data_IF_050343372652
#
_entry.id   IF_050343372652
#
_cell.length_a   1.000
_cell.length_b   1.000
_cell.length_c   1.000
_cell.angle_alpha   90.00
_cell.angle_beta   90.00
_cell.angle_gamma   90.00
#
_symmetry.space_group_name_H-M   'P 1'
#
loop_
_entity.id
_entity.type
_entity.pdbx_description
1 polymer ?
#
# COMPACT_ATOMS: atom_id res chain seq x y z
N UNK A 1 15.02 53.09 -20.47
CA UNK A 1 15.29 52.92 -19.29
C UNK A 1 13.85 52.17 -18.71
N UNK A 2 13.47 51.29 -18.92
CA UNK A 2 12.26 50.84 -18.47
C UNK A 2 12.31 50.41 -16.58
N UNK A 3 11.11 51.15 -15.92
CA UNK A 3 11.05 50.95 -14.73
C UNK A 3 10.44 49.24 -14.18
N UNK A 4 11.19 47.93 -13.98
CA UNK A 4 10.91 46.49 -13.56
C UNK A 4 9.54 46.95 -12.86
N UNK A 5 8.37 46.59 -13.54
CA UNK A 5 7.07 46.03 -12.35
C UNK A 5 7.27 44.92 -11.73
N UNK A 6 8.34 45.07 -10.48
CA UNK A 6 7.74 43.75 -9.28
C UNK A 6 6.63 42.76 -9.22
N UNK A 7 6.39 41.76 -10.50
CA UNK A 7 5.06 40.88 -9.91
C UNK A 7 5.30 40.36 -8.61
N UNK A 8 4.91 40.64 -7.19
CA UNK A 8 4.77 40.30 -6.56
C UNK A 8 3.73 38.62 -6.62
N UNK A 9 4.34 37.48 -6.84
CA UNK A 9 3.65 36.44 -6.69
C UNK A 9 2.47 36.46 -5.82
N UNK A 10 1.64 36.21 -6.45
CA UNK A 10 -0.24 36.08 -6.03
C UNK A 10 -0.05 34.38 -6.43
N UNK A 11 0.55 33.65 -5.45
CA UNK A 11 0.12 31.91 -5.46
C UNK A 11 -0.82 32.08 -4.11
N UNK A 12 -1.76 32.12 -4.54
CA UNK A 12 -3.41 31.79 -3.61
C UNK A 12 -3.30 30.15 -3.36
N UNK A 13 -4.18 30.01 -2.20
CA UNK A 13 -3.79 28.66 -1.66
C UNK A 13 -5.28 27.94 -2.44
N UNK A 14 -5.72 28.47 -3.32
CA UNK A 14 -6.29 27.81 -4.28
C UNK A 14 -5.61 27.26 -5.53
N UNK A 15 -4.77 27.70 -6.33
CA UNK A 15 -3.41 27.03 -7.32
C UNK A 15 -2.95 25.85 -6.34
N UNK A 16 -2.59 25.61 -5.37
CA UNK A 16 -2.03 24.40 -4.79
C UNK A 16 -2.93 23.56 -4.14
N UNK A 17 -4.03 23.52 -4.28
CA UNK A 17 -5.47 22.94 -3.77
C UNK A 17 -5.37 22.36 -5.29
N UNK A 18 -5.76 22.82 -6.40
CA UNK A 18 -5.67 22.12 -7.50
C UNK A 18 -4.44 21.01 -7.79
N UNK A 19 -3.43 21.94 -8.08
CA UNK A 19 -2.08 21.40 -8.04
C UNK A 19 -1.62 20.05 -7.55
N UNK A 20 -1.89 20.24 -6.36
CA UNK A 20 -1.66 18.88 -5.40
C UNK A 20 -2.77 17.61 -5.42
N UNK A 21 -4.35 18.36 -5.71
CA UNK A 21 -4.86 17.53 -6.27
C UNK A 21 -4.54 16.07 -7.32
N UNK A 22 -3.84 17.20 -7.90
CA UNK A 22 -3.69 16.46 -9.89
C UNK A 22 -2.54 15.72 -9.39
N UNK A 23 -1.72 15.38 -8.43
CA UNK A 23 -0.53 14.80 -8.10
C UNK A 23 -0.66 12.77 -7.06
N UNK A 24 -2.05 13.18 -6.57
CA UNK A 24 -2.38 12.07 -6.11
C UNK A 24 -3.96 11.53 -6.64
N UNK A 25 -3.77 10.05 -6.73
CA UNK A 25 -4.80 9.00 -7.13
C UNK A 25 -5.63 9.25 -6.49
N UNK A 26 -6.70 10.31 -5.52
CA UNK A 26 -7.74 10.31 -4.88
C UNK A 26 -9.25 10.23 -5.75
N UNK A 27 -10.38 9.77 -5.31
CA UNK A 27 -11.51 9.98 -5.50
C UNK A 27 -11.53 12.02 -4.74
N UNK A 28 -12.32 12.99 -5.39
CA UNK A 28 -12.27 14.11 -5.91
C UNK A 28 -12.54 14.29 -4.39
N UNK A 29 -13.91 13.94 -3.63
CA UNK A 29 -14.32 14.05 -2.49
C UNK A 29 -14.06 13.64 -1.46
N UNK A 30 -12.71 12.43 -1.33
CA UNK A 30 -11.57 11.94 -0.20
C UNK A 30 -10.61 12.52 -0.23
N UNK A 31 -10.17 13.67 -1.25
CA UNK A 31 -9.32 14.59 -1.67
C UNK A 31 -9.52 16.14 -0.83
N UNK A 32 -10.87 16.84 -1.66
CA UNK A 32 -10.99 17.73 -0.90
C UNK A 32 -11.90 17.77 0.78
N UNK A 33 -12.08 16.78 1.47
CA UNK A 33 -12.50 16.45 2.68
C UNK A 33 -10.75 16.43 3.46
N UNK A 34 -9.44 16.16 2.76
CA UNK A 34 -8.60 16.03 3.13
C UNK A 34 -7.80 17.35 3.67
N UNK A 35 -8.41 18.04 2.04
CA UNK A 35 -7.61 19.70 2.59
C UNK A 35 -8.61 20.17 3.40
N UNK A 36 -9.80 19.69 3.47
CA UNK A 36 -10.69 20.59 4.82
C UNK A 36 -10.05 20.33 6.20
N UNK A 37 -10.14 18.98 6.59
CA UNK A 37 -9.49 18.78 7.69
C UNK A 37 -8.07 19.19 8.17
N UNK A 38 -7.09 19.03 7.19
CA UNK A 38 -5.69 19.33 7.51
C UNK A 38 -5.67 20.59 7.90
N UNK A 39 -6.35 21.64 7.25
CA UNK A 39 -6.39 23.00 7.38
C UNK A 39 -6.78 23.63 8.55
N UNK A 40 -8.26 22.88 8.73
CA UNK A 40 -8.99 23.48 10.21
C UNK A 40 -8.01 22.72 11.65
N UNK A 41 -7.76 21.22 11.27
CA UNK A 41 -6.87 20.80 12.38
C UNK A 41 -5.28 21.83 12.56
N UNK A 42 -4.78 22.40 12.02
CA UNK A 42 -3.76 23.02 11.40
C UNK A 42 -4.20 24.32 12.45
N UNK A 43 -5.00 25.29 11.30
CA UNK A 43 -5.31 26.28 12.21
C UNK A 43 -5.56 25.89 13.37
N UNK A 44 -6.54 25.29 14.13
CA UNK A 44 -7.11 24.97 15.38
C UNK A 44 -6.10 25.24 15.89
N UNK A 45 -5.27 23.67 16.07
CA UNK A 45 -3.69 23.90 16.62
C UNK A 45 -2.63 24.91 16.95
N UNK A 46 -2.50 25.69 15.98
CA UNK A 46 -1.79 26.71 15.65
C UNK A 46 -2.72 28.89 16.73
N UNK A 47 -3.51 28.25 16.36
CA UNK A 47 -4.33 29.80 16.75
C UNK A 47 -4.90 29.24 18.11
N UNK A 48 -5.48 28.00 18.37
CA UNK A 48 -6.20 27.67 19.98
C UNK A 48 -7.52 27.88 19.46
N UNK A 49 -8.56 28.11 18.39
CA UNK A 49 -9.37 28.71 17.87
C UNK A 49 -9.92 27.59 17.26
N UNK A 50 -11.16 27.60 17.68
CA UNK A 50 -12.07 26.53 16.22
C UNK A 50 -12.11 27.22 15.02
N UNK A 51 -11.63 25.99 13.80
CA UNK A 51 -12.21 26.27 12.27
C UNK A 51 -12.77 25.34 11.74
N UNK A 52 -13.92 25.62 11.11
CA UNK A 52 -14.26 25.16 10.21
C UNK A 52 -13.90 25.68 8.44
N UNK A 53 -13.56 24.50 7.75
CA UNK A 53 -13.08 24.83 6.48
C UNK A 53 -13.82 24.00 4.85
N UNK A 54 -14.14 24.99 4.00
CA UNK A 54 -14.62 24.12 3.25
C UNK A 54 -13.71 24.38 1.90
N UNK A 55 -14.10 23.32 0.77
CA UNK A 55 -13.17 23.67 0.17
C UNK A 55 -13.70 22.88 -1.72
N UNK A 56 -14.49 23.84 -2.16
CA UNK A 56 -15.66 23.57 -3.63
C UNK A 56 -14.61 24.09 -4.22
N UNK A 57 -13.26 23.94 -4.78
CA UNK A 57 -12.69 24.94 -5.65
C UNK A 57 -12.11 26.76 -5.25
N UNK A 58 -12.64 26.80 -4.30
CA UNK A 58 -12.33 27.93 -3.40
C UNK A 58 -12.30 27.42 -2.22
N UNK A 59 -11.54 28.70 -1.56
CA UNK A 59 -11.47 27.89 0.01
C UNK A 59 -11.87 28.91 0.89
N UNK A 60 -12.97 28.67 2.25
CA UNK A 60 -13.60 29.28 2.72
C UNK A 60 -13.17 28.74 4.39
N UNK A 61 -12.75 29.53 4.93
CA UNK A 61 -12.24 29.54 6.38
C UNK A 61 -12.98 30.32 6.77
N UNK A 62 -13.78 29.67 8.22
CA UNK A 62 -14.51 30.26 9.11
C UNK A 62 -14.10 30.17 10.73
N UNK A 63 -13.47 31.20 11.34
CA UNK A 63 -13.14 31.05 12.71
C UNK A 63 -15.02 31.16 14.18
N UNK A 64 -14.61 30.40 14.65
CA UNK A 64 -15.46 30.81 16.22
C UNK A 64 -14.75 31.02 17.20
N UNK A 65 -14.89 32.07 17.39
CA UNK A 65 -14.76 32.42 18.58
C UNK A 65 -15.47 32.39 19.65
N UNK A 66 -14.54 31.47 21.28
CA UNK A 66 -15.60 31.42 22.06
C UNK A 66 -16.20 32.25 22.55
N UNK A 67 -15.92 33.41 22.51
CA UNK A 67 -17.26 34.71 22.78
C UNK A 67 -17.58 35.62 21.54
N UNK A 68 -17.62 35.29 20.09
CA UNK A 68 -18.10 35.96 19.13
C UNK A 68 -19.31 35.39 18.31
N UNK A 69 -19.33 36.22 17.37
CA UNK A 69 -19.58 35.57 15.87
C UNK A 69 -18.79 35.10 15.30
N UNK A 70 -19.48 34.21 14.58
CA UNK A 70 -18.37 33.63 13.28
C UNK A 70 -17.80 34.24 12.24
N UNK A 71 -16.21 34.17 12.23
CA UNK A 71 -16.03 34.89 11.14
C UNK A 71 -15.46 34.17 10.13
N UNK A 72 -15.52 35.14 8.98
CA UNK A 72 -14.79 34.34 7.45
C UNK A 72 -13.42 35.10 7.66
N UNK A 73 -12.83 34.38 7.96
CA UNK A 73 -11.35 35.00 7.29
C UNK A 73 -10.73 34.56 6.03
N UNK A 74 -10.25 35.63 5.28
CA UNK A 74 -9.71 35.86 3.99
C UNK A 74 -8.25 35.04 4.19
N UNK A 75 -8.14 34.19 3.14
CA UNK A 75 -6.82 33.18 3.39
C UNK A 75 -5.40 34.34 3.10
N UNK A 76 -5.91 35.37 2.94
CA UNK A 76 -4.40 36.40 2.76
C UNK A 76 -4.19 37.22 4.18
N UNK A 77 -5.15 36.43 5.36
CA UNK A 77 -4.72 36.86 6.42
C UNK A 77 -3.61 35.61 7.48
N UNK A 78 -3.59 34.77 6.73
CA UNK A 78 -2.69 33.57 7.13
C UNK A 78 -1.24 33.77 6.98
N UNK A 79 -0.69 34.01 7.65
CA UNK A 79 0.99 34.73 7.83
C UNK A 79 1.98 33.53 7.27
N UNK A 80 3.14 33.55 6.20
CA UNK A 80 3.70 33.19 5.36
C UNK A 80 3.96 31.47 5.77
N UNK A 81 4.21 31.96 7.23
CA UNK A 81 5.12 30.60 8.37
C UNK A 81 3.92 29.42 8.46
N UNK A 82 2.50 30.03 9.29
CA UNK A 82 1.94 28.91 9.15
C UNK A 82 1.35 28.55 7.66
N UNK A 83 1.44 29.35 6.94
CA UNK A 83 1.08 28.94 5.38
C UNK A 83 1.47 27.29 5.01
N UNK A 84 2.62 27.89 5.29
CA UNK A 84 4.00 26.04 4.97
C UNK A 84 3.67 25.66 5.10
N UNK A 85 3.27 25.58 6.73
CA UNK A 85 3.07 24.46 7.38
C UNK A 85 1.48 23.82 7.10
N UNK A 86 1.07 24.59 7.37
CA UNK A 86 -0.62 24.30 6.46
C UNK A 86 -0.51 23.46 5.25
N UNK A 87 0.11 24.18 4.22
CA UNK A 87 0.40 22.95 3.20
C UNK A 87 0.98 21.87 3.35
N UNK A 88 2.37 21.94 4.23
CA UNK A 88 2.93 20.55 4.79
C UNK A 88 2.17 19.68 5.33
N UNK A 89 1.27 19.95 6.25
CA UNK A 89 -0.03 19.30 6.76
C UNK A 89 -0.76 18.64 5.75
N UNK A 90 -1.41 19.53 4.61
CA UNK A 90 -2.10 19.05 4.00
C UNK A 90 -1.04 17.92 3.14
N UNK A 91 -0.06 18.11 2.44
CA UNK A 91 0.40 17.57 1.67
C UNK A 91 0.62 15.84 2.45
N UNK A 92 1.02 15.62 3.86
CA UNK A 92 1.16 14.74 4.42
C UNK A 92 -0.75 14.05 4.71
N UNK A 93 -1.73 14.58 4.87
CA UNK A 93 -2.81 13.82 4.84
C UNK A 93 -3.69 13.61 3.86
N UNK A 94 -3.07 13.88 2.55
CA UNK A 94 -3.42 13.52 1.17
C UNK A 94 -2.57 12.42 1.05
N UNK A 95 -1.25 11.97 1.43
CA UNK A 95 -0.50 10.90 1.65
C UNK A 95 -0.84 10.06 1.82
N UNK A 96 -1.20 10.33 3.34
CA UNK A 96 -1.93 9.19 4.53
C UNK A 96 -3.22 8.09 3.51
N UNK A 97 -4.35 9.27 3.02
CA UNK A 97 -5.65 8.92 2.41
C UNK A 97 -4.78 7.90 0.94
N UNK A 98 -4.44 8.95 0.45
CA UNK A 98 -3.47 8.18 -1.01
C UNK A 98 -3.37 6.76 -0.42
N UNK A 99 -2.58 6.54 0.55
CA UNK A 99 -2.06 5.03 1.12
C UNK A 99 -3.09 4.03 1.47
N UNK A 100 -4.12 4.61 2.45
CA UNK A 100 -5.36 4.05 2.28
C UNK A 100 -6.22 3.74 1.44
N UNK A 101 -6.50 4.15 0.47
CA UNK A 101 -6.88 3.81 -0.66
C UNK A 101 -6.60 2.85 -1.31
N UNK A 102 -5.35 3.50 -2.25
CA UNK A 102 -4.56 1.66 -2.37
C UNK A 102 -4.72 1.23 -1.71
N UNK A 103 -4.30 0.63 -0.53
CA UNK A 103 -4.61 -0.46 0.37
C UNK A 103 -5.77 -1.40 0.52
N UNK A 104 -6.52 -0.48 0.00
CA UNK A 104 -8.35 -1.08 0.16
C UNK A 104 -8.29 -1.59 -1.28
N UNK A 105 -7.98 -1.06 -2.46
CA UNK A 105 -7.67 -1.45 -3.93
C UNK A 105 -6.72 -2.77 -3.98
N UNK A 106 -5.82 -2.69 -3.13
CA UNK A 106 -4.99 -4.18 -3.18
C UNK A 106 -4.62 -5.27 -2.27
N UNK A 107 -6.34 -5.03 -1.41
CA UNK A 107 -6.88 -5.76 -0.18
C UNK A 107 -6.89 -6.98 -1.22
N UNK A 108 -7.94 -7.22 -2.12
CA UNK A 108 -7.96 -8.18 -3.10
C UNK A 108 -7.09 -9.28 -3.41
N UNK A 109 -5.66 -8.56 -3.13
CA UNK A 109 -4.09 -9.82 -3.15
C UNK A 109 -4.04 -10.35 -2.28
N UNK A 110 -4.72 -9.56 -0.90
CA UNK A 110 -4.41 -10.98 0.51
C UNK A 110 -4.67 -12.27 0.26
N UNK A 111 -4.09 -13.48 0.55
CA UNK A 111 -4.17 -14.65 0.01
C UNK A 111 -3.99 -15.15 -1.21
N UNK A 112 -3.80 -14.31 -2.39
CA UNK A 112 -2.84 -14.60 -3.81
C UNK A 112 -1.45 -14.90 -3.58
N UNK A 113 -1.41 -15.83 -4.30
CA UNK A 113 0.71 -16.11 -4.77
C UNK A 113 0.64 -15.53 -5.81
N UNK A 114 1.83 -14.63 -5.91
CA UNK A 114 2.46 -13.48 -6.47
C UNK A 114 3.60 -13.88 -6.40
N UNK A 115 4.03 -13.93 -8.22
CA UNK A 115 5.33 -14.30 -8.76
C UNK A 115 6.21 -12.84 -8.39
N UNK A 116 7.06 -12.68 -7.68
CA UNK A 116 7.99 -11.50 -7.33
C UNK A 116 9.50 -11.99 -7.67
N UNK A 117 10.45 -10.85 -8.20
CA UNK A 117 11.72 -10.79 -8.05
C UNK A 117 12.17 -10.12 -6.99
N UNK A 118 13.36 -11.01 -6.33
CA UNK A 118 13.78 -9.99 -5.27
C UNK A 118 15.12 -9.19 -5.91
N UNK A 119 14.49 -7.50 -5.02
CA UNK A 119 14.98 -6.69 -5.83
C UNK A 119 16.22 -5.93 -4.86
N UNK A 120 15.77 -6.61 -3.57
CA UNK A 120 16.89 -5.65 -2.05
C UNK A 120 16.79 -6.99 -1.13
N UNK A 121 18.00 -7.44 -0.58
CA UNK A 121 18.07 -7.90 0.46
C UNK A 121 18.36 -6.58 2.06
N UNK A 122 17.85 -6.75 2.81
CA UNK A 122 17.74 -5.35 4.03
C UNK A 122 18.94 -6.16 5.18
N UNK A 123 19.61 -5.53 5.95
CA UNK A 123 20.91 -5.87 6.92
C UNK A 123 20.01 -6.92 7.99
N UNK A 124 18.91 -6.92 7.77
CA UNK A 124 18.11 -7.80 8.63
C UNK A 124 17.62 -9.22 8.48
N UNK A 125 18.25 -9.12 6.76
CA UNK A 125 17.71 -10.57 6.11
C UNK A 125 16.05 -10.25 5.57
N UNK A 126 15.73 -9.19 5.67
CA UNK A 126 14.80 -9.03 5.05
C UNK A 126 14.63 -8.59 3.62
N UNK A 127 13.59 -9.59 2.98
CA UNK A 127 13.76 -9.24 1.05
C UNK A 127 12.95 -8.57 0.84
N UNK A 128 12.97 -7.65 0.41
CA UNK A 128 12.26 -6.83 -0.81
C UNK A 128 12.27 -7.17 -1.74
N UNK A 129 10.61 -7.18 -2.47
CA UNK A 129 10.40 -8.16 -3.63
C UNK A 129 9.48 -7.19 -4.58
N UNK A 130 10.06 -6.72 -5.72
CA UNK A 130 9.21 -6.43 -6.68
C UNK A 130 7.92 -7.09 -6.82
N UNK A 131 6.86 -6.99 -7.40
CA UNK A 131 5.76 -7.72 -7.76
C UNK A 131 5.37 -7.31 -9.27
N UNK A 132 5.03 -8.19 -10.11
CA UNK A 132 4.23 -7.58 -11.39
C UNK A 132 3.19 -8.02 -10.62
N UNK A 133 1.77 -7.27 -11.20
CA UNK A 133 0.78 -7.89 -11.22
C UNK A 133 0.18 -7.15 -12.50
N UNK A 134 -0.14 -8.51 -13.65
CA UNK A 134 -0.72 -8.19 -14.48
C UNK A 134 -2.07 -7.94 -14.46
N UNK A 135 -2.77 -6.46 -14.20
CA UNK A 135 -4.40 -6.60 -14.40
C UNK A 135 -4.48 -6.43 -15.82
N UNK A 136 -5.78 -6.88 -16.29
CA UNK A 136 -5.99 -7.05 -17.96
C UNK A 136 -6.15 -5.67 -18.40
N UNK A 137 -5.54 -4.54 -17.60
CA UNK A 137 -5.54 -2.83 -18.42
C UNK A 137 -4.51 -2.33 -17.75
N UNK A 138 -3.54 -2.86 -16.83
CA UNK A 138 -2.27 -2.10 -16.10
C UNK A 138 -1.36 -3.25 -15.40
N UNK A 139 -0.15 -2.71 -16.08
CA UNK A 139 0.37 -3.47 -15.12
C UNK A 139 1.22 -3.00 -13.98
N UNK A 140 0.78 -3.18 -13.25
CA UNK A 140 1.28 -2.67 -11.46
C UNK A 140 2.55 -3.21 -10.83
N UNK A 141 3.30 -2.46 -11.28
CA UNK A 141 4.53 -2.57 -10.23
C UNK A 141 4.72 -2.48 -8.88
N UNK A 142 4.59 -2.97 -7.87
CA UNK A 142 4.28 -2.82 -6.63
C UNK A 142 5.79 -3.81 -5.44
N UNK A 143 6.11 -2.93 -4.75
CA UNK A 143 7.11 -3.83 -3.25
C UNK A 143 6.09 -4.12 -2.04
N UNK A 144 6.64 -5.66 -2.16
CA UNK A 144 6.43 -6.39 -1.20
C UNK A 144 7.28 -6.57 -0.42
N UNK A 145 7.54 -7.22 0.79
CA UNK A 145 8.57 -7.27 2.14
C UNK A 145 8.29 -8.88 2.31
N UNK A 146 9.07 -9.48 2.84
CA UNK A 146 9.63 -10.78 3.14
C UNK A 146 10.21 -10.69 4.55
N UNK A 147 9.92 -11.21 5.52
CA UNK A 147 10.53 -11.28 6.58
C UNK A 147 11.35 -12.22 7.49
N UNK A 148 12.14 -12.33 7.68
CA UNK A 148 12.92 -13.62 8.03
C UNK A 148 12.15 -14.67 8.35
N UNK A 149 10.96 -14.27 9.42
CA UNK A 149 10.10 -15.43 10.07
C UNK A 149 9.14 -16.35 8.96
N UNK A 150 9.45 -15.63 7.92
CA UNK A 150 8.45 -15.95 6.72
C UNK A 150 8.94 -16.25 5.58
N UNK A 151 10.27 -16.89 5.87
CA UNK A 151 11.34 -17.44 5.01
C UNK A 151 11.55 -18.92 5.43
N UNK A 152 11.71 -20.10 4.42
CA UNK A 152 11.52 -21.49 4.93
C UNK A 152 13.04 -21.36 5.95
N UNK A 153 13.72 -21.86 6.87
CA UNK A 153 14.58 -22.15 7.55
C UNK A 153 15.73 -22.52 6.53
N UNK A 154 15.52 -23.48 6.10
CA UNK A 154 16.67 -24.17 4.94
C UNK A 154 16.96 -23.22 4.09
N UNK A 155 15.91 -21.96 3.29
CA UNK A 155 16.56 -20.78 2.34
C UNK A 155 16.75 -19.42 2.66
N UNK A 156 17.34 -19.41 4.48
CA UNK A 156 17.85 -18.70 4.86
C UNK A 156 18.92 -17.90 4.71
N UNK A 157 19.43 -17.04 3.54
CA UNK A 157 20.70 -16.61 3.75
C UNK A 157 21.31 -17.04 2.12
N UNK A 158 20.22 -17.88 1.27
CA UNK A 158 20.58 -18.35 0.44
C UNK A 158 20.03 -17.10 -0.72
N UNK A 159 19.14 -16.83 -0.80
CA UNK A 159 18.50 -15.92 -1.32
C UNK A 159 19.66 -14.87 -2.18
N UNK A 160 19.41 -14.67 -3.35
CA UNK A 160 19.81 -13.75 -4.41
C UNK A 160 18.96 -12.66 -4.80
N UNK A 161 19.89 -11.44 -5.21
CA UNK A 161 19.24 -10.28 -5.66
C UNK A 161 18.87 -10.97 -7.29
N UNK A 162 17.57 -10.77 -8.39
CA UNK A 162 17.34 -10.56 -9.13
C UNK A 162 16.41 -12.10 -8.90
N UNK A 163 16.63 -12.66 -8.19
CA UNK A 163 16.07 -14.12 -8.73
C UNK A 163 14.37 -13.79 -8.08
N UNK A 164 13.68 -14.57 -9.26
CA UNK A 164 12.16 -14.49 -9.16
C UNK A 164 11.47 -16.05 -8.37
N UNK A 165 10.92 -16.12 -7.53
CA UNK A 165 9.78 -17.10 -6.55
C UNK A 165 8.62 -16.36 -6.92
N UNK A 166 8.07 -17.22 -6.22
CA UNK A 166 6.43 -17.33 -5.46
C UNK A 166 6.30 -16.87 -4.06
N UNK A 167 6.11 -16.02 -3.99
CA UNK A 167 5.45 -15.53 -2.32
C UNK A 167 3.57 -15.63 -2.11
N UNK A 168 3.66 -16.04 -1.46
CA UNK A 168 2.02 -15.71 -0.69
C UNK A 168 1.84 -14.62 0.18
N UNK A 169 0.81 -13.71 -0.51
CA UNK A 169 0.39 -11.96 0.49
C UNK A 169 -0.35 -12.28 1.50
N UNK A 170 0.65 -12.19 2.72
CA UNK A 170 -0.22 -12.12 3.99
C UNK A 170 -1.41 -11.42 4.32
N UNK A 171 -1.05 -9.81 4.39
CA UNK A 171 -1.35 -8.91 4.27
C UNK A 171 -1.34 -7.83 3.31
N UNK A 172 -1.83 -6.96 3.26
CA UNK A 172 -1.67 -5.74 2.57
C UNK A 172 -2.32 -4.18 3.89
N UNK A 173 -1.69 -3.64 3.86
CA UNK A 173 -2.12 -2.43 4.87
C UNK A 173 -1.05 -1.17 4.71
N UNK A 174 -1.89 0.05 4.87
CA UNK A 174 -1.55 1.36 4.42
C UNK A 174 -0.64 1.49 5.87
N UNK A 175 0.97 2.16 5.92
CA UNK A 175 1.77 2.09 7.21
C UNK A 175 2.35 3.52 6.85
N UNK A 176 2.32 4.13 8.21
CA UNK A 176 3.25 5.52 7.93
C UNK A 176 4.49 4.61 8.74
N UNK A 177 5.25 5.53 7.31
CA UNK A 177 7.11 5.25 7.31
C UNK A 177 7.81 6.83 7.94
N UNK A 178 7.96 6.34 9.01
CA UNK A 178 7.98 7.80 10.02
C UNK A 178 6.98 8.71 10.48
N UNK A 179 7.46 9.87 10.42
CA UNK A 179 6.91 11.05 10.57
C UNK A 179 6.00 11.59 9.29
N UNK A 180 6.92 11.21 8.34
CA UNK A 180 6.75 11.96 7.11
C UNK A 180 6.46 11.41 5.89
N UNK A 181 5.93 10.18 5.94
CA UNK A 181 4.94 9.22 4.51
C UNK A 181 4.13 8.36 5.24
N UNK A 182 3.03 7.89 4.34
CA UNK A 182 2.59 7.26 4.40
C UNK A 182 2.71 6.07 3.29
N UNK A 183 2.51 4.73 2.86
CA UNK A 183 2.86 4.04 1.80
C UNK A 183 1.89 2.84 2.36
N UNK A 184 1.86 1.79 1.16
CA UNK A 184 1.22 0.75 1.33
C UNK A 184 2.63 -0.35 1.65
N UNK A 185 2.46 -1.38 2.58
CA UNK A 185 2.82 -2.35 3.17
C UNK A 185 2.32 -3.70 2.56
N UNK A 186 3.19 -4.81 1.14
CA UNK A 186 2.93 -5.78 1.08
C UNK A 186 3.20 -6.76 1.77
N UNK A 187 2.84 -7.81 2.78
CA UNK A 187 3.80 -8.93 3.65
C UNK A 187 3.59 -9.96 2.65
N UNK A 188 4.52 -10.63 2.25
CA UNK A 188 4.53 -11.66 1.60
C UNK A 188 5.58 -12.99 2.46
N UNK A 189 5.34 -14.04 2.34
CA UNK A 189 5.38 -14.80 2.84
C UNK A 189 5.96 -16.37 2.13
N UNK A 190 6.81 -16.80 2.36
CA UNK A 190 6.99 -18.50 1.71
C UNK A 190 6.90 -19.38 2.61
N UNK A 191 6.77 -19.49 3.69
CA UNK A 191 5.88 -20.31 4.89
C UNK A 191 4.41 -20.62 4.91
N UNK A 192 3.63 -19.95 3.88
CA UNK A 192 2.54 -19.80 4.56
C UNK A 192 1.54 -21.51 4.48
N UNK A 193 1.13 -22.18 4.78
CA UNK A 193 0.51 -23.29 4.76
C UNK A 193 0.03 -23.79 3.54
N UNK A 194 -0.50 -22.49 2.89
CA UNK A 194 -1.45 -22.26 2.21
C UNK A 194 -0.83 -22.19 0.23
N UNK A 195 0.14 -21.88 0.58
CA UNK A 195 0.69 -21.63 -0.49
C UNK A 195 1.37 -23.08 -1.37
N UNK A 196 1.74 -24.13 -1.19
CA UNK A 196 1.67 -25.26 -2.35
C UNK A 196 0.74 -24.85 -2.89
N UNK A 197 -0.34 -25.59 -1.73
CA UNK A 197 -2.24 -25.87 -2.40
C UNK A 197 -2.71 -24.83 -3.36
N UNK A 198 -2.33 -23.87 -3.63
CA UNK A 198 -2.65 -22.77 -4.13
C UNK A 198 -1.73 -22.78 -5.89
N UNK A 199 -0.45 -22.82 -5.82
CA UNK A 199 0.18 -22.89 -6.91
C UNK A 199 -0.16 -24.06 -7.29
N UNK A 200 -0.35 -25.52 -6.83
CA UNK A 200 -0.75 -26.13 -7.61
C UNK A 200 -2.50 -26.55 -8.25
N UNK A 201 -3.35 -25.49 -7.68
CA UNK A 201 -4.48 -25.04 -7.94
C UNK A 201 -4.57 -24.15 -9.31
N UNK A 202 -3.16 -22.94 -9.07
CA UNK A 202 -3.57 -22.17 -10.07
C UNK A 202 -2.65 -22.83 -11.82
N UNK A 203 -1.82 -23.83 -11.45
CA UNK A 203 -0.96 -24.03 -12.13
C UNK A 203 -1.99 -25.76 -12.91
N UNK A 204 -2.70 -26.32 -12.58
CA UNK A 204 -3.64 -27.52 -12.78
C UNK A 204 -5.27 -26.88 -12.93
N UNK A 205 -5.61 -26.37 -12.81
CA UNK A 205 -7.37 -25.81 -12.77
C UNK A 205 -7.92 -26.60 -11.69
N UNK A 206 -7.00 -27.70 -10.84
CA UNK A 206 -8.09 -28.67 -10.26
C UNK A 206 -8.52 -27.84 -9.50
N UNK A 207 -10.20 -27.67 -8.88
CA UNK A 207 -10.45 -27.05 -7.61
C UNK A 207 -10.35 -28.45 -6.54
N UNK A 208 -10.75 -28.10 -5.54
CA UNK A 208 -10.61 -28.59 -3.84
C UNK A 208 -8.99 -29.34 -3.16
N UNK A 209 -8.20 -28.77 -4.03
CA UNK A 209 -6.44 -29.40 -3.32
C UNK A 209 -6.77 -28.10 -2.11
N UNK A 210 -6.34 -28.37 -1.15
CA UNK A 210 -6.26 -28.25 -0.12
C UNK A 210 -4.62 -29.13 0.88
N UNK A 211 -3.62 -28.60 1.61
CA UNK A 211 -3.00 -28.53 2.12
C UNK A 211 -3.10 -29.14 4.23
N UNK A 212 -3.49 -30.31 4.53
CA UNK A 212 -3.68 -30.67 5.69
C UNK A 212 -2.21 -29.94 6.77
N UNK A 213 -1.18 -30.69 6.36
CA UNK A 213 0.39 -30.12 7.30
C UNK A 213 1.29 -29.69 6.01
N UNK A 214 2.14 -28.63 6.11
CA UNK A 214 2.85 -28.37 5.63
C UNK A 214 4.51 -27.66 6.94
N UNK A 215 5.96 -28.24 6.31
CA UNK A 215 6.98 -27.79 7.39
C UNK A 215 7.58 -27.38 5.32
N UNK A 216 7.77 -25.87 5.57
CA UNK A 216 8.53 -25.44 4.50
C UNK A 216 9.54 -25.55 4.77
N UNK A 217 10.33 -26.02 3.48
CA UNK A 217 11.32 -26.29 2.98
C UNK A 217 11.87 -28.02 3.22
N UNK A 218 10.83 -28.46 3.53
CA UNK A 218 10.73 -29.80 3.58
C UNK A 218 9.94 -30.61 2.84
N UNK A 219 8.84 -30.30 3.37
CA UNK A 219 7.83 -31.39 3.06
C UNK A 219 6.38 -30.66 3.28
N UNK A 220 5.24 -31.39 2.01
CA UNK A 220 3.81 -30.61 2.30
C UNK A 220 2.65 -32.09 2.23
N UNK A 221 1.83 -32.12 2.88
CA UNK A 221 0.84 -32.46 3.11
C UNK A 221 -0.58 -32.21 2.26
N UNK A 222 -0.42 -32.88 0.57
CA UNK A 222 -1.73 -32.52 0.02
C UNK A 222 -2.85 -33.35 0.15
N UNK A 223 -4.08 -32.74 0.00
CA UNK A 223 -5.40 -33.31 -0.17
C UNK A 223 -5.94 -33.46 -1.28
N UNK A 224 -6.59 -33.73 -2.15
CA UNK A 224 -7.20 -33.38 -3.47
C UNK A 224 -8.51 -34.29 -3.91
N UNK A 225 -9.44 -33.52 -4.52
CA UNK A 225 -10.62 -34.59 -4.96
C UNK A 225 -10.67 -35.06 -6.59
N UNK A 226 -9.44 -34.78 -7.13
CA UNK A 226 -8.77 -35.28 -8.41
C UNK A 226 -7.41 -35.86 -8.50
N UNK A 227 -7.02 -36.11 -9.36
CA UNK A 227 -5.41 -36.74 -9.31
C UNK A 227 -4.68 -35.51 -9.89
N UNK A 228 -3.87 -35.22 -9.45
CA UNK A 228 -2.99 -34.30 -9.52
C UNK A 228 -1.94 -34.92 -10.87
N UNK A 229 -2.08 -33.90 -11.41
CA UNK A 229 -0.46 -34.49 -12.87
C UNK A 229 1.11 -34.37 -11.97
N UNK A 230 1.76 -35.73 -12.21
CA UNK A 230 3.02 -35.44 -11.33
C UNK A 230 4.05 -34.40 -12.37
N UNK A 231 3.93 -34.30 -12.88
CA UNK A 231 4.69 -32.61 -13.72
C UNK A 231 4.69 -31.41 -12.55
N UNK A 232 3.75 -31.26 -12.44
CA UNK A 232 2.90 -30.06 -11.88
C UNK A 232 3.58 -30.22 -10.45
N UNK A 233 3.43 -31.86 -9.50
CA UNK A 233 3.76 -32.34 -8.43
C UNK A 233 5.11 -31.44 -8.05
N UNK A 234 6.12 -32.00 -9.43
CA UNK A 234 7.58 -31.89 -9.41
C UNK A 234 8.13 -30.37 -9.26
N UNK A 235 7.07 -29.84 -10.14
CA UNK A 235 7.65 -28.19 -10.48
C UNK A 235 7.58 -27.49 -9.37
N UNK A 236 6.06 -27.60 -8.81
CA UNK A 236 5.77 -26.78 -7.48
C UNK A 236 6.74 -27.39 -6.31
N UNK A 237 7.44 -28.88 -6.23
CA UNK A 237 7.96 -29.06 -5.07
C UNK A 237 9.12 -28.40 -5.16
N UNK A 238 10.20 -28.11 -6.88
CA UNK A 238 11.07 -27.38 -6.99
C UNK A 238 11.25 -26.42 -7.03
N UNK A 239 10.39 -25.68 -6.95
CA UNK A 239 9.86 -24.44 -6.51
C UNK A 239 10.06 -23.85 -5.17
N UNK A 240 9.38 -24.46 -4.10
CA UNK A 240 9.35 -24.51 -2.95
C UNK A 240 10.43 -25.16 -1.60
N UNK A 241 11.46 -25.81 -2.78
CA UNK A 241 12.40 -26.54 -2.39
C UNK A 241 12.04 -28.04 -1.34
N UNK A 242 10.23 -28.20 -1.29
CA UNK A 242 9.71 -29.48 -0.77
C UNK A 242 9.05 -30.68 -1.10
N UNK A 243 9.40 -31.84 -1.04
CA UNK A 243 8.41 -32.65 -1.15
C UNK A 243 7.11 -32.85 -0.86
N UNK A 244 6.22 -33.00 -1.99
CA UNK A 244 4.77 -32.85 -1.93
C UNK A 244 4.34 -34.57 -1.65
N UNK A 245 3.72 -34.92 -0.76
CA UNK A 245 2.66 -36.25 -0.89
C UNK A 245 1.50 -35.19 -0.62
N UNK A 246 1.00 -36.42 -1.95
CA UNK A 246 -0.12 -35.82 -2.66
C UNK A 246 -1.53 -37.00 -2.31
N UNK A 247 -2.71 -36.87 -1.32
CA UNK A 247 -3.31 -37.80 -0.96
C UNK A 247 -4.77 -37.35 -2.01
N UNK A 248 -5.50 -38.46 -2.34
CA UNK A 248 -7.01 -38.20 -3.30
C UNK A 248 -7.63 -38.98 -2.30
N UNK A 249 -8.63 -37.54 -1.74
CA UNK A 249 -10.21 -38.08 -1.34
C UNK A 249 -10.77 -38.68 -1.83
N UNK A 250 -11.19 -39.35 -2.40
CA UNK A 250 -12.70 -40.05 -3.33
C UNK A 250 -14.05 -39.49 -2.22
N UNK A 251 -14.60 -38.24 -3.10
CA UNK A 251 -15.99 -37.71 -2.67
C UNK A 251 -16.87 -39.00 -2.23
N UNK A 252 -17.37 -39.42 -1.42
CA UNK A 252 -18.49 -40.17 -1.34
C UNK A 252 -19.86 -39.50 -1.70
#
# INVERSE_FOLDING_TARGET
>A
MSPFRKRHGKQSLVMITAELLSKYSLPEEQARSAIEVAIARTLTREMQISFSVKYDGKLEITAFHTHGKPAVIPAEAINKKLFRHVRYQVELELQKRQALFEAEQLKQLRGVNVTGQISRILIDGTLVVTLEIADLFRCLILSGECQVPFQPPRERGLYRIGQVLEFYVTKVVAIAAGHWSARVHIRLSRTARDLPARLLRERTGINGISCRRRIAGAFSDIVSTARIPKEAIVAVGKELGEHLNVFVEQAV
#
